data_IF_216007297920
#
_entry.id   IF_216007297920
#
_cell.length_a   1.000
_cell.length_b   1.000
_cell.length_c   1.000
_cell.angle_alpha   90.00
_cell.angle_beta   90.00
_cell.angle_gamma   90.00
#
_symmetry.space_group_name_H-M   'P 1'
#
loop_
_entity.id
_entity.type
_entity.pdbx_description
1 polymer ?
#
# COMPACT_ATOMS: atom_id res chain seq x y z
N UNK A 1 3.94 -20.34 -9.76
CA UNK A 1 4.47 -19.20 -10.12
C UNK A 1 4.25 -18.12 -8.72
N UNK A 2 5.38 -17.22 -9.08
CA UNK A 2 5.57 -16.53 -7.26
C UNK A 2 4.40 -15.93 -6.88
N UNK A 3 3.88 -15.63 -5.86
CA UNK A 3 2.95 -14.90 -4.94
C UNK A 3 3.48 -13.49 -5.14
N UNK A 4 2.44 -13.01 -5.07
CA UNK A 4 2.72 -11.07 -5.63
C UNK A 4 2.79 -10.66 -3.66
N UNK A 5 3.63 -9.90 -3.99
CA UNK A 5 3.99 -9.16 -2.54
C UNK A 5 3.67 -8.17 -1.94
N UNK A 6 3.06 -7.96 -1.06
CA UNK A 6 2.22 -6.89 -0.30
C UNK A 6 2.84 -6.66 0.99
N UNK A 7 3.60 -5.02 1.42
CA UNK A 7 3.73 -4.50 2.04
C UNK A 7 2.68 -3.75 2.90
N UNK A 8 2.01 -4.26 3.92
CA UNK A 8 1.33 -3.81 4.56
C UNK A 8 1.93 -2.37 6.06
N UNK A 9 1.45 -1.53 6.32
CA UNK A 9 1.79 -0.76 7.06
C UNK A 9 0.56 0.15 8.20
N UNK A 10 0.42 0.04 9.37
CA UNK A 10 -0.30 0.43 10.40
C UNK A 10 0.32 0.64 11.74
N UNK A 11 0.27 1.57 12.68
CA UNK A 11 0.86 1.42 13.58
C UNK A 11 0.04 0.84 14.94
N UNK A 12 -1.76 0.28 14.34
CA UNK A 12 -2.40 -0.86 14.86
C UNK A 12 -2.04 -1.72 14.89
N UNK A 13 -2.02 -2.42 16.37
CA UNK A 13 -1.53 -3.60 15.46
C UNK A 13 -2.77 -4.57 15.48
N UNK A 14 -4.09 -4.44 15.98
CA UNK A 14 -5.34 -5.39 15.70
C UNK A 14 -5.62 -5.00 14.17
N UNK A 15 -5.42 -3.78 13.68
CA UNK A 15 -5.65 -3.01 12.16
C UNK A 15 -4.67 -3.90 11.34
N UNK A 16 -3.27 -4.18 11.49
CA UNK A 16 -2.43 -4.67 10.80
C UNK A 16 -2.99 -5.90 10.69
N UNK A 17 -3.33 -6.80 11.77
CA UNK A 17 -3.18 -8.27 12.01
C UNK A 17 -4.07 -8.69 11.05
N UNK A 18 -5.55 -8.11 11.24
CA UNK A 18 -6.56 -8.45 10.44
C UNK A 18 -6.33 -8.41 8.84
N UNK A 19 -5.65 -7.22 8.78
CA UNK A 19 -5.21 -6.68 7.12
C UNK A 19 -4.38 -8.09 6.50
N UNK A 20 -3.33 -8.37 7.27
CA UNK A 20 -2.57 -9.11 6.78
C UNK A 20 -2.98 -10.81 6.62
N UNK A 21 -4.18 -10.89 7.36
CA UNK A 21 -4.84 -12.04 7.65
C UNK A 21 -5.72 -12.08 6.37
N UNK A 22 -6.65 -11.11 5.78
CA UNK A 22 -7.14 -11.43 4.41
C UNK A 22 -6.78 -11.28 3.47
N UNK A 23 -5.45 -10.69 3.21
CA UNK A 23 -4.36 -10.84 1.98
C UNK A 23 -4.00 -12.05 2.05
N UNK A 24 -3.09 -12.81 3.33
CA UNK A 24 -2.45 -14.16 3.21
C UNK A 24 -3.80 -15.09 2.75
N UNK A 25 -4.95 -15.49 3.32
CA UNK A 25 -6.31 -16.16 2.58
C UNK A 25 -6.05 -16.00 1.45
N UNK A 26 -6.16 -14.77 0.77
CA UNK A 26 -6.30 -14.43 -0.84
C UNK A 26 -4.78 -15.66 -1.84
N UNK A 27 -4.20 -15.50 -1.05
CA UNK A 27 -2.89 -15.77 -1.53
C UNK A 27 -1.74 -15.08 -1.41
N UNK A 28 -1.70 -13.52 -0.96
CA UNK A 28 -0.89 -12.64 -1.42
C UNK A 28 0.24 -13.40 -0.29
N UNK A 29 1.73 -12.74 -0.36
CA UNK A 29 2.89 -12.89 0.29
C UNK A 29 3.08 -11.29 0.97
N UNK A 30 3.09 -11.34 2.81
CA UNK A 30 2.34 -10.46 3.30
C UNK A 30 3.86 -10.25 4.23
N UNK A 31 4.08 -9.03 4.35
CA UNK A 31 5.19 -8.17 4.97
C UNK A 31 4.40 -6.79 5.95
N UNK A 32 4.72 -6.96 7.22
CA UNK A 32 4.27 -6.19 7.66
C UNK A 32 4.68 -4.55 8.15
N UNK A 33 4.60 -3.81 8.84
CA UNK A 33 5.61 -2.76 9.59
C UNK A 33 4.71 -2.37 10.06
N UNK A 34 4.97 -1.92 11.40
CA UNK A 34 4.26 -0.98 12.52
C UNK A 34 4.32 0.27 12.09
N UNK A 35 5.34 0.93 11.29
CA UNK A 35 5.64 2.62 11.40
C UNK A 35 6.37 2.65 10.08
N UNK A 36 6.63 3.97 10.09
CA UNK A 36 7.09 4.48 8.61
C UNK A 36 7.81 3.90 8.38
N UNK A 37 9.33 4.09 9.24
CA UNK A 37 10.89 3.65 9.45
C UNK A 37 10.69 2.74 9.14
N UNK A 38 10.48 1.19 9.65
CA UNK A 38 10.12 0.10 9.46
C UNK A 38 9.69 -0.07 7.91
N UNK A 39 8.65 0.45 7.33
CA UNK A 39 8.21 0.50 6.56
C UNK A 39 9.50 0.64 4.94
N UNK A 40 9.98 1.87 5.50
CA UNK A 40 11.29 2.14 4.20
C UNK A 40 12.20 0.94 4.63
N UNK A 41 12.45 0.57 5.54
CA UNK A 41 13.70 -0.51 5.36
C UNK A 41 13.66 -1.96 5.12
N UNK A 42 12.17 -2.15 5.31
CA UNK A 42 11.57 -3.20 4.29
C UNK A 42 11.58 -2.98 2.96
N UNK A 43 11.38 -1.89 2.24
CA UNK A 43 11.38 -1.70 0.95
C UNK A 43 12.84 -1.63 0.58
N UNK A 44 13.63 -1.00 1.24
CA UNK A 44 15.25 -1.15 0.64
C UNK A 44 15.60 -2.68 1.07
N UNK A 45 14.84 -3.52 1.82
CA UNK A 45 15.61 -4.75 1.57
C UNK A 45 15.08 -6.02 0.88
N UNK A 46 13.85 -5.68 0.54
CA UNK A 46 13.63 -6.61 -0.24
C UNK A 46 12.41 -5.74 -1.61
N UNK A 47 11.58 -6.88 -2.06
CA UNK A 47 10.75 -6.30 -3.61
C UNK A 47 9.04 -6.52 -3.18
N UNK A 48 8.11 -5.84 -3.41
CA UNK A 48 6.98 -5.30 -3.16
C UNK A 48 6.53 -5.12 -4.21
N UNK A 49 5.52 -5.77 -4.66
CA UNK A 49 3.96 -5.24 -5.74
C UNK A 49 3.32 -4.25 -5.31
N UNK A 50 2.91 -3.93 -4.04
CA UNK A 50 1.91 -3.33 -3.81
C UNK A 50 2.54 -2.94 -1.92
N UNK A 51 1.92 -1.37 -1.78
CA UNK A 51 2.53 -1.26 -0.33
C UNK A 51 0.92 -0.68 -0.22
N UNK A 52 0.23 -1.02 1.53
CA UNK A 52 -0.68 -0.66 1.36
C UNK A 52 -0.46 0.63 3.34
N UNK A 53 -0.49 1.66 3.28
CA UNK A 53 -0.12 2.84 4.10
C UNK A 53 -1.13 3.30 4.92
N UNK A 54 -1.37 3.40 6.02
CA UNK A 54 -1.98 4.19 7.38
C UNK A 54 -1.40 5.36 7.10
N UNK A 55 -2.34 6.36 6.69
CA UNK A 55 -2.08 7.61 6.23
C UNK A 55 -1.62 8.37 8.02
N UNK A 56 -2.47 8.21 8.97
CA UNK A 56 -2.10 8.83 10.28
C UNK A 56 -1.23 7.99 11.36
N UNK A 57 0.40 8.07 11.27
CA UNK A 57 1.13 7.26 11.99
C UNK A 57 2.15 8.17 12.73
N UNK A 58 2.59 7.68 14.09
CA UNK A 58 3.45 8.70 14.58
C UNK A 58 4.91 8.61 14.09
N UNK A 59 5.59 10.00 14.09
CA UNK A 59 6.51 10.31 13.16
C UNK A 59 6.35 10.61 12.04
N UNK A 60 6.72 9.22 10.85
CA UNK A 60 6.53 9.08 9.51
C UNK A 60 5.25 9.41 9.38
N UNK A 61 4.20 10.10 8.68
CA UNK A 61 2.94 10.05 8.32
C UNK A 61 3.22 8.88 6.80
N UNK A 62 1.58 8.22 6.66
CA UNK A 62 1.64 7.88 5.44
C UNK A 62 2.29 8.54 3.99
N UNK A 63 2.08 9.61 4.21
CA UNK A 63 2.59 10.80 2.99
C UNK A 63 3.50 10.62 2.91
N UNK A 64 4.58 11.01 4.64
CA UNK A 64 5.85 11.19 4.24
C UNK A 64 6.31 9.63 3.78
N UNK A 65 6.32 8.61 3.75
CA UNK A 65 6.56 7.20 3.21
C UNK A 65 6.66 7.20 1.64
N UNK A 66 5.16 7.73 1.40
CA UNK A 66 4.84 7.45 0.15
C UNK A 66 5.67 8.50 -0.65
N UNK A 67 6.25 9.43 -0.63
CA UNK A 67 6.99 10.61 -0.86
C UNK A 67 8.57 10.00 -1.02
N UNK A 68 8.65 9.55 -0.17
CA UNK A 68 10.25 8.46 -0.13
C UNK A 68 9.90 7.77 -1.13
N UNK A 69 9.00 6.91 -1.30
CA UNK A 69 8.69 5.99 -2.04
C UNK A 69 8.77 6.31 -3.55
N UNK A 70 8.47 7.17 -3.74
CA UNK A 70 8.74 7.82 -5.31
C UNK A 70 10.04 8.79 -5.71
N UNK A 71 10.44 9.24 -4.81
CA UNK A 71 11.81 9.73 -4.45
C UNK A 71 13.27 8.43 -5.23
N UNK A 72 12.75 7.08 -5.03
CA UNK A 72 13.54 5.71 -4.65
C UNK A 72 13.37 5.64 -6.10
N UNK A 73 14.44 5.43 -7.03
CA UNK A 73 13.99 4.71 -8.44
C UNK A 73 13.77 3.32 -8.47
N UNK A 74 13.99 2.65 -7.31
CA UNK A 74 13.92 0.78 -7.08
C UNK A 74 12.46 0.76 -6.98
N UNK A 75 11.37 1.53 -6.27
CA UNK A 75 10.34 1.95 -5.49
C UNK A 75 9.15 3.16 -6.19
N UNK A 76 9.85 4.11 -7.13
CA UNK A 76 9.28 5.04 -7.70
C UNK A 76 7.83 4.52 -8.01
N UNK A 77 7.59 3.53 -9.31
CA UNK A 77 6.35 2.89 -9.67
C UNK A 77 5.42 2.11 -9.12
N UNK A 78 6.07 1.94 -7.90
CA UNK A 78 5.24 1.14 -6.60
C UNK A 78 3.67 1.74 -6.13
N UNK A 79 2.80 0.77 -6.71
CA UNK A 79 1.79 1.17 -6.47
C UNK A 79 0.97 1.22 -4.90
N UNK A 80 0.61 2.07 -4.60
CA UNK A 80 0.40 2.71 -2.82
C UNK A 80 -1.27 3.30 -2.76
N UNK A 81 -1.89 2.22 -1.44
CA UNK A 81 -2.93 2.58 -1.50
C UNK A 81 -3.13 3.00 0.11
N UNK A 82 -3.81 4.24 0.41
CA UNK A 82 -3.33 4.69 1.72
C UNK A 82 -4.83 4.35 2.32
N UNK A 83 -4.60 3.82 3.94
CA UNK A 83 -5.90 3.63 4.56
C UNK A 83 -6.18 5.05 5.15
N UNK A 84 -7.50 5.43 5.86
CA UNK A 84 -7.67 6.49 6.57
C UNK A 84 -8.53 5.74 7.10
N UNK A 85 -8.82 6.88 8.83
CA UNK A 85 -9.64 6.64 9.79
C UNK A 85 -11.22 7.14 8.88
N UNK A 86 -12.42 6.47 9.61
CA UNK A 86 -13.53 7.02 9.43
C UNK A 86 -13.88 8.67 9.65
N UNK A 87 -13.70 8.97 9.50
CA UNK A 87 -14.53 10.96 9.90
C UNK A 87 -13.18 11.58 10.10
N UNK A 88 -12.10 11.26 9.38
CA UNK A 88 -10.76 11.78 9.39
C UNK A 88 -10.99 12.53 8.35
N UNK A 89 -10.39 13.97 8.77
CA UNK A 89 -10.41 14.53 6.97
C UNK A 89 -9.47 14.47 5.98
N UNK A 90 -9.40 14.15 5.10
CA UNK A 90 -8.53 13.37 4.53
C UNK A 90 -7.98 14.63 3.27
N UNK A 91 -6.65 14.77 3.07
CA UNK A 91 -5.80 15.51 2.34
C UNK A 91 -5.91 15.06 1.28
N UNK A 92 -6.86 15.35 0.30
CA UNK A 92 -6.58 14.64 -1.29
C UNK A 92 -5.81 15.19 -1.96
N UNK A 93 -5.28 16.62 -1.77
CA UNK A 93 -4.60 17.53 -2.57
C UNK A 93 -2.66 17.11 -1.92
N UNK A 94 -2.40 16.72 -0.68
CA UNK A 94 -1.17 16.23 -0.49
C UNK A 94 -0.81 14.96 -0.90
N UNK A 95 -2.12 13.99 -0.60
CA UNK A 95 -1.84 12.21 -0.69
C UNK A 95 -1.80 12.37 -2.74
N UNK A 96 -2.17 13.39 -3.34
CA UNK A 96 -1.77 13.46 -4.95
C UNK A 96 -0.43 13.93 -4.99
N UNK A 97 -0.22 14.82 -4.26
CA UNK A 97 1.68 15.67 -4.25
C UNK A 97 2.55 14.20 -3.58
N UNK A 98 1.85 13.59 -3.13
CA UNK A 98 2.73 12.38 -2.27
C UNK A 98 2.88 11.36 -3.16
N UNK A 99 1.98 10.74 -4.16
CA UNK A 99 1.78 9.98 -5.72
C UNK A 99 0.94 8.80 -5.03
N UNK A 100 0.18 8.62 -4.20
CA UNK A 100 -0.49 7.41 -3.95
C UNK A 100 -1.42 7.10 -5.35
N UNK A 101 -2.07 6.20 -5.05
CA UNK A 101 -2.80 5.41 -6.50
C UNK A 101 -3.96 5.21 -6.31
N UNK A 102 -4.62 5.16 -4.69
CA UNK A 102 -6.20 5.09 -4.55
C UNK A 102 -5.73 5.36 -2.11
N UNK A 103 -7.41 5.67 -2.34
CA UNK A 103 -7.51 5.66 -0.85
C UNK A 103 -8.27 4.44 -0.52
N UNK A 104 -8.55 3.92 0.75
CA UNK A 104 -9.60 2.97 1.55
C UNK A 104 -10.05 4.18 2.84
N UNK A 105 -11.02 3.96 3.55
CA UNK A 105 -11.64 4.29 4.69
C UNK A 105 -11.47 3.02 5.74
N UNK A 106 -11.04 3.18 7.04
CA UNK A 106 -11.47 2.46 7.59
C UNK A 106 -12.58 2.21 8.36
N UNK A 107 -13.12 1.46 8.70
CA UNK A 107 -13.02 -0.07 8.62
C UNK A 107 -12.71 -0.75 7.55
N UNK A 108 -12.00 -1.15 6.67
CA UNK A 108 -11.64 -2.05 4.99
C UNK A 108 -13.17 -2.97 5.60
N UNK A 109 -13.74 -3.01 4.36
CA UNK A 109 -14.28 -4.46 3.88
C UNK A 109 -13.89 -5.26 3.36
N UNK A 110 -13.52 -6.55 3.73
CA UNK A 110 -12.30 -7.47 2.78
C UNK A 110 -13.02 -7.61 1.79
N UNK A 111 -13.87 -7.76 0.84
CA UNK A 111 -14.25 -7.40 -0.29
C UNK A 111 -13.85 -6.12 -1.38
N UNK A 112 -14.00 -5.22 -0.42
CA UNK A 112 -13.77 -3.99 -1.26
C UNK A 112 -11.90 -4.45 -1.39
N UNK A 113 -11.16 -4.29 -0.08
CA UNK A 113 -9.87 -4.17 -0.14
C UNK A 113 -9.28 -5.24 -1.25
N UNK A 114 -9.86 -6.37 -1.26
CA UNK A 114 -9.16 -7.82 -2.30
C UNK A 114 -9.47 -7.28 -3.73
N UNK A 115 -10.73 -6.50 -3.79
CA UNK A 115 -10.82 -5.96 -5.04
C UNK A 115 -9.61 -4.75 -5.91
N UNK A 116 -9.77 -3.97 -4.56
CA UNK A 116 -9.12 -2.93 -5.39
C UNK A 116 -6.84 -3.44 -5.84
N UNK A 117 -6.96 -4.58 -4.50
CA UNK A 117 -5.53 -4.80 -4.46
C UNK A 117 -5.60 -5.82 -5.74
N UNK A 118 -6.08 -6.50 -6.41
CA UNK A 118 -6.56 -7.24 -7.54
C UNK A 118 -6.46 -6.16 -8.54
N UNK A 119 -6.84 -5.32 -8.81
CA UNK A 119 -7.24 -4.41 -9.73
C UNK A 119 -5.15 -3.42 -10.00
N UNK A 120 -4.62 -3.85 -9.35
CA UNK A 120 -2.97 -3.76 -9.76
C UNK A 120 -2.46 -4.13 -9.65
N UNK A 121 -2.67 -5.79 -9.16
CA UNK A 121 -1.94 -6.84 -9.14
C UNK A 121 -2.19 -7.95 -10.23
N UNK A 122 -3.45 -7.81 -10.87
CA UNK A 122 -4.01 -9.08 -11.58
C UNK A 122 -3.14 -8.79 -13.21
N UNK A 123 -2.51 -9.42 -13.64
CA UNK A 123 -2.40 -8.91 -14.99
C UNK A 123 -3.04 -8.93 -16.19
N UNK A 124 -4.69 -8.83 -16.07
CA UNK A 124 -5.59 -9.13 -16.97
C UNK A 124 -6.07 -7.96 -16.85
N UNK A 125 -5.77 -6.96 -15.92
CA UNK A 125 -6.33 -5.57 -15.24
C UNK A 125 -6.09 -4.56 -16.38
N UNK A 126 -6.64 -3.67 -16.34
CA UNK A 126 -6.56 -2.39 -17.23
C UNK A 126 -5.66 -1.81 -17.04
N UNK A 127 -5.52 -1.59 -15.81
CA UNK A 127 -4.76 -0.95 -15.00
C UNK A 127 -3.23 -1.67 -14.99
N UNK A 128 -3.14 -2.55 -14.46
CA UNK A 128 -2.22 -3.44 -14.64
C UNK A 128 -1.19 -3.43 -15.99
N UNK A 129 -1.87 -3.24 -16.78
CA UNK A 129 -1.49 -3.20 -18.66
C UNK A 129 -0.77 -1.93 -18.89
N UNK A 130 -1.39 -0.45 -18.17
CA UNK A 130 -1.35 0.76 -18.22
C UNK A 130 -0.06 0.66 -17.32
N UNK A 131 0.16 0.14 -16.35
CA UNK A 131 1.24 0.33 -15.85
C UNK A 131 3.03 -0.61 -15.91
N UNK A 132 2.63 -1.53 -16.78
CA UNK A 132 3.37 -2.32 -17.39
C UNK A 132 3.80 -1.48 -18.88
N UNK A 133 2.77 -0.67 -19.07
CA UNK A 133 3.15 0.19 -20.93
C UNK A 133 4.33 1.42 -20.17
N UNK A 134 3.86 1.90 -19.03
CA UNK A 134 4.54 2.77 -18.11
C UNK A 134 6.10 2.67 -18.14
N UNK A 135 6.02 1.83 -17.76
CA UNK A 135 7.41 1.07 -16.95
C UNK A 135 8.78 0.71 -18.25
N UNK A 136 7.91 0.49 -19.39
CA UNK A 136 8.76 0.09 -20.45
C UNK A 136 8.94 0.84 -21.41
#
# INVERSE_FOLDING_TARGET
MAKKKILAVDDDATALGALRQILVQKGYDVSTAPNGHDALTALANGSFDLCILDVSMPGLSGYDVCRKIRQDDKTRDLPVIFLTAKGMLVDMTEGEEAGSDLYLVKPVLATKLLNMVGMFLSDDTPLAKKRRSAQG
#
